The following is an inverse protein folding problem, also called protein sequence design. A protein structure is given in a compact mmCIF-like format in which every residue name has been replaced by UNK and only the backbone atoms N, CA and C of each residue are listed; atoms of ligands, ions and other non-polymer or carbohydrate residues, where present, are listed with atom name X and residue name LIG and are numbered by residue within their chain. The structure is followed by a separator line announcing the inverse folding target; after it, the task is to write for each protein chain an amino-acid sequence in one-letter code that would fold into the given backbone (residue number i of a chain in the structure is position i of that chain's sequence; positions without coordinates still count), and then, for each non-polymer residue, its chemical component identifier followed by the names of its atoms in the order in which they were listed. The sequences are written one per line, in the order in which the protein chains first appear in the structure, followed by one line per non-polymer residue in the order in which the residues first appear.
data_IF_870677830062
#
_entry.id   IF_870677830062
#
_cell.length_a   1.000
_cell.length_b   1.000
_cell.length_c   1.000
_cell.angle_alpha   90.00
_cell.angle_beta   90.00
_cell.angle_gamma   90.00
#
_symmetry.space_group_name_H-M   'P 1'
#
loop_
_entity.id
_entity.type
_entity.pdbx_description
1 polymer ?
#
# COMPACT_ATOMS: atom_id res chain seq x y z
N UNK A 1 46.02 72.73 22.92
CA UNK A 1 44.45 72.84 23.42
C UNK A 1 43.46 72.51 22.28
N UNK A 2 43.19 71.23 22.41
CA UNK A 2 41.72 71.41 21.55
C UNK A 2 41.13 69.55 21.78
N UNK A 3 39.97 69.38 22.69
CA UNK A 3 39.66 68.35 22.69
C UNK A 3 39.10 67.60 21.85
N UNK A 4 38.85 66.35 22.01
CA UNK A 4 38.30 65.18 21.21
C UNK A 4 37.43 64.18 22.17
N UNK A 5 36.87 63.09 21.81
CA UNK A 5 35.82 63.02 22.88
C UNK A 5 35.91 61.79 23.24
N UNK A 6 35.03 61.17 24.72
CA UNK A 6 34.23 60.09 25.07
C UNK A 6 34.88 58.56 24.26
N UNK A 7 35.08 56.90 25.28
CA UNK A 7 34.65 56.29 24.89
C UNK A 7 33.24 55.85 25.01
N UNK A 8 32.98 55.27 23.76
CA UNK A 8 31.78 54.66 23.60
C UNK A 8 31.53 53.10 25.01
N UNK A 9 30.09 53.57 25.39
CA UNK A 9 29.38 52.28 26.20
C UNK A 9 29.20 51.00 25.47
N UNK A 10 29.64 49.53 26.60
CA UNK A 10 29.14 48.34 26.10
C UNK A 10 27.97 47.78 25.50
N UNK A 11 27.38 47.34 24.53
CA UNK A 11 26.16 46.43 23.86
C UNK A 11 25.85 45.70 25.37
N UNK A 12 24.88 45.77 26.41
CA UNK A 12 24.49 44.90 27.11
C UNK A 12 23.68 43.88 26.23
N UNK A 13 23.55 42.51 25.94
CA UNK A 13 23.31 41.38 25.20
C UNK A 13 21.76 41.05 26.56
N UNK A 14 20.70 41.72 25.76
CA UNK A 14 19.36 41.05 26.16
C UNK A 14 18.87 39.43 25.92
N UNK A 15 18.69 38.81 26.40
CA UNK A 15 17.98 37.43 25.88
C UNK A 15 17.21 37.07 24.83
N UNK A 16 17.14 37.12 23.64
CA UNK A 16 15.86 36.97 22.91
C UNK A 16 15.19 35.53 23.73
N UNK A 17 14.11 35.76 23.83
CA UNK A 17 13.18 34.51 24.02
C UNK A 17 12.22 34.33 22.36
N UNK A 18 11.93 33.16 22.38
CA UNK A 18 11.25 32.94 21.35
C UNK A 18 9.92 33.11 22.10
N UNK A 19 9.11 33.64 21.73
CA UNK A 19 7.61 34.17 21.13
C UNK A 19 6.96 32.83 20.85
N UNK A 20 5.79 32.25 21.90
CA UNK A 20 4.94 31.43 21.81
C UNK A 20 4.38 31.32 20.00
N UNK A 21 4.06 30.52 19.60
CA UNK A 21 2.57 30.75 18.04
C UNK A 21 1.74 30.53 18.62
N UNK A 22 0.93 31.77 18.46
CA UNK A 22 -0.40 30.98 18.46
C UNK A 22 -1.36 30.10 17.70
N UNK A 23 -2.44 29.36 18.83
CA UNK A 23 -2.85 28.59 18.29
C UNK A 23 -3.76 28.63 16.97
N UNK A 24 -3.42 27.79 15.65
CA UNK A 24 -4.03 27.53 14.75
C UNK A 24 -3.02 26.68 13.95
N UNK A 25 -3.66 25.00 13.43
CA UNK A 25 -3.40 24.05 12.74
C UNK A 25 -2.45 23.39 13.22
N UNK A 26 -2.35 22.45 13.49
CA UNK A 26 -1.19 21.41 14.19
C UNK A 26 -2.53 20.20 13.78
N UNK A 27 -2.92 19.48 12.59
CA UNK A 27 -3.66 18.19 13.05
C UNK A 27 -2.35 16.90 13.11
N UNK A 28 -2.46 16.41 13.79
CA UNK A 28 -1.73 15.26 14.31
C UNK A 28 -2.13 14.13 13.97
N UNK A 29 -1.38 13.37 12.69
CA UNK A 29 -1.98 12.65 11.78
C UNK A 29 -2.04 11.25 12.91
N UNK A 30 -1.83 11.54 14.10
CA UNK A 30 -1.82 9.77 15.42
C UNK A 30 -2.77 9.87 16.50
N UNK A 31 -3.78 10.70 15.98
CA UNK A 31 -5.10 10.61 17.29
C UNK A 31 -6.27 10.13 16.55
N UNK A 32 -6.62 10.14 15.49
CA UNK A 32 -8.32 9.81 14.81
C UNK A 32 -7.93 8.27 14.58
N UNK A 33 -7.82 7.23 15.48
CA UNK A 33 -8.28 6.04 15.08
C UNK A 33 -9.26 5.31 16.73
N UNK A 34 -10.34 5.86 17.18
CA UNK A 34 -11.17 5.15 18.16
C UNK A 34 -12.49 5.74 18.08
N UNK A 35 -13.34 4.80 16.85
CA UNK A 35 -14.62 5.03 17.03
C UNK A 35 -14.73 3.33 16.85
N UNK A 36 -16.02 2.51 17.34
CA UNK A 36 -16.09 1.44 17.21
C UNK A 36 -17.25 1.03 16.57
N UNK A 37 -17.63 -0.11 16.45
CA UNK A 37 -18.15 -0.95 15.24
C UNK A 37 -19.79 -0.75 15.07
N UNK A 38 -20.51 -0.50 13.76
CA UNK A 38 -21.86 -1.23 13.75
C UNK A 38 -21.35 -1.36 12.12
N UNK A 39 -22.03 -2.87 11.94
CA UNK A 39 -21.92 -3.51 10.32
C UNK A 39 -23.36 -3.11 10.30
N UNK A 40 -23.56 -3.01 8.61
CA UNK A 40 -24.73 -2.97 8.22
C UNK A 40 -24.59 -3.65 6.44
N UNK A 41 -25.06 -4.73 6.53
CA UNK A 41 -24.40 -5.65 5.16
C UNK A 41 -25.45 -4.73 4.15
N UNK A 42 -24.95 -4.57 3.19
CA UNK A 42 -25.93 -5.11 1.62
C UNK A 42 -25.15 -5.83 0.44
N UNK A 43 -26.34 -6.62 -0.14
CA UNK A 43 -26.30 -7.57 -0.97
C UNK A 43 -25.63 -6.54 -2.60
N UNK A 44 -25.00 -8.06 -2.62
CA UNK A 44 -24.46 -7.84 -3.89
C UNK A 44 -25.10 -8.31 -5.04
N UNK A 45 -25.23 -7.60 -6.01
CA UNK A 45 -25.53 -8.10 -7.35
C UNK A 45 -25.34 -7.05 -8.27
N UNK A 46 -24.72 -7.59 -9.43
CA UNK A 46 -24.45 -6.40 -10.97
C UNK A 46 -23.25 -5.40 -10.39
N UNK A 47 -22.19 -5.44 -10.79
CA UNK A 47 -20.66 -4.89 -10.96
C UNK A 47 -21.36 -3.84 -12.16
N UNK A 48 -21.79 -2.41 -12.03
CA UNK A 48 -21.87 -1.68 -12.94
C UNK A 48 -20.73 -1.29 -13.43
N UNK A 49 -20.09 -1.37 -14.65
CA UNK A 49 -19.14 -0.53 -15.43
C UNK A 49 -19.07 0.76 -14.74
N UNK A 50 -18.22 0.89 -14.29
CA UNK A 50 -17.37 1.89 -13.01
C UNK A 50 -17.06 3.15 -13.73
N UNK A 51 -18.41 4.67 -14.11
CA UNK A 51 -18.06 5.88 -14.34
C UNK A 51 -17.32 6.28 -13.34
N UNK A 52 -16.16 6.00 -13.64
CA UNK A 52 -15.39 6.55 -12.62
C UNK A 52 -14.65 7.89 -12.73
N UNK A 53 -14.60 8.67 -13.74
CA UNK A 53 -14.68 10.11 -13.93
C UNK A 53 -15.16 10.93 -12.55
N UNK A 54 -14.46 11.29 -11.32
CA UNK A 54 -14.31 12.05 -10.90
C UNK A 54 -15.11 11.66 -8.63
N UNK A 55 -15.31 10.29 -8.90
CA UNK A 55 -15.33 9.85 -7.52
C UNK A 55 -14.13 9.70 -6.74
N UNK A 56 -14.00 10.10 -5.44
CA UNK A 56 -13.17 9.77 -4.76
C UNK A 56 -12.40 8.70 -4.22
N UNK A 57 -13.45 7.78 -4.50
CA UNK A 57 -13.54 6.31 -3.70
C UNK A 57 -12.60 5.60 -4.94
N UNK A 58 -12.67 5.93 -6.16
CA UNK A 58 -11.66 5.34 -7.33
C UNK A 58 -10.45 6.25 -7.59
N UNK A 59 -9.04 5.21 -7.16
CA UNK A 59 -7.73 5.61 -7.81
C UNK A 59 -7.41 5.62 -9.29
N UNK A 60 -7.06 5.97 -10.20
CA UNK A 60 -6.64 6.07 -11.54
C UNK A 60 -5.15 5.70 -11.44
N UNK A 61 -4.54 4.75 -11.96
CA UNK A 61 -3.14 5.13 -12.10
C UNK A 61 -2.74 4.39 -13.21
N UNK A 62 -2.12 5.38 -14.15
CA UNK A 62 -1.16 5.02 -15.43
C UNK A 62 -0.11 4.42 -15.06
N UNK A 63 -0.17 3.09 -16.38
CA UNK A 63 0.96 2.14 -15.85
C UNK A 63 1.41 2.42 -17.71
N UNK A 64 2.85 3.19 -17.44
CA UNK A 64 3.65 3.55 -18.85
C UNK A 64 3.92 2.58 -19.61
N UNK A 65 4.26 1.83 -19.14
CA UNK A 65 4.99 0.22 -20.24
C UNK A 65 3.95 -0.24 -20.37
N UNK A 66 2.82 -0.40 -20.40
CA UNK A 66 2.15 -0.80 -20.64
C UNK A 66 0.90 0.20 -21.85
N UNK A 67 0.96 1.40 -21.21
CA UNK A 67 0.36 2.60 -22.39
C UNK A 67 -1.34 2.10 -22.00
N UNK A 68 -1.57 2.39 -20.49
CA UNK A 68 -2.73 1.37 -19.75
C UNK A 68 -3.04 1.77 -18.14
N UNK A 69 -4.39 2.24 -18.00
CA UNK A 69 -5.09 2.24 -16.26
C UNK A 69 -5.34 1.36 -15.75
N UNK A 70 -4.71 1.13 -14.22
CA UNK A 70 -5.87 0.49 -13.30
C UNK A 70 -6.66 1.37 -12.71
N UNK A 71 -7.49 0.96 -12.07
CA UNK A 71 -8.39 1.64 -11.19
C UNK A 71 -8.88 0.81 -10.23
N UNK A 72 -8.11 1.19 -8.99
CA UNK A 72 -8.39 0.87 -7.18
C UNK A 72 -9.70 1.76 -6.74
N UNK A 73 -10.66 0.97 -6.34
CA UNK A 73 -11.87 1.05 -5.26
C UNK A 73 -10.73 1.17 -3.72
N UNK A 74 -10.78 2.59 -2.95
CA UNK A 74 -10.75 2.96 -1.39
C UNK A 74 -12.09 2.69 -0.86
N UNK A 75 -12.10 2.06 0.40
CA UNK A 75 -13.42 2.63 1.55
C UNK A 75 -12.47 2.69 2.18
N UNK A 76 -12.09 4.27 2.47
CA UNK A 76 -11.54 4.64 4.07
C UNK A 76 -12.38 4.54 5.26
N UNK A 77 -13.52 4.38 5.40
CA UNK A 77 -14.25 4.16 6.13
C UNK A 77 -14.56 2.67 7.02
N UNK A 78 -13.71 1.67 6.25
CA UNK A 78 -13.30 0.52 6.31
C UNK A 78 -12.01 0.20 6.88
N UNK A 79 -11.30 1.35 7.19
CA UNK A 79 -9.97 1.24 8.22
C UNK A 79 -8.86 1.41 7.30
N UNK A 80 -7.45 0.87 7.64
CA UNK A 80 -6.39 1.19 6.88
C UNK A 80 -5.81 0.07 5.72
N UNK A 81 -6.54 -0.71 5.63
CA UNK A 81 -6.27 -1.77 4.56
C UNK A 81 -6.92 -1.46 3.42
N UNK A 82 -8.34 -0.63 3.21
CA UNK A 82 -8.65 -0.10 2.23
C UNK A 82 -8.74 1.05 1.63
N UNK A 83 -6.99 1.71 2.23
CA UNK A 83 -6.68 3.20 1.66
C UNK A 83 -5.24 3.02 0.80
N UNK A 84 -5.03 3.37 -0.20
CA UNK A 84 -3.36 3.33 -0.63
C UNK A 84 -2.54 4.04 0.16
N UNK A 85 -1.57 3.41 0.24
CA UNK A 85 -0.34 4.08 0.76
C UNK A 85 0.61 4.53 -0.13
N UNK A 86 1.49 5.61 0.12
CA UNK A 86 2.33 5.94 -0.56
C UNK A 86 3.63 4.80 -1.12
N UNK A 87 3.99 3.86 -0.44
CA UNK A 87 4.64 2.53 -0.44
C UNK A 87 4.54 2.11 -1.94
N UNK A 88 3.44 1.76 -2.15
CA UNK A 88 1.98 1.07 -2.94
C UNK A 88 2.64 1.75 -4.47
N UNK A 89 2.05 2.70 -4.41
CA UNK A 89 2.24 4.11 -5.76
C UNK A 89 3.43 3.57 -6.12
N UNK A 90 4.78 3.95 -5.07
CA UNK A 90 6.48 4.00 -5.30
C UNK A 90 6.86 2.64 -5.82
N UNK A 91 5.97 1.63 -4.98
CA UNK A 91 6.72 -0.02 -5.72
C UNK A 91 6.09 -0.55 -7.01
N UNK A 92 4.58 -0.10 -7.58
CA UNK A 92 4.07 0.53 -8.73
C UNK A 92 5.18 0.97 -9.56
N UNK A 93 5.55 2.16 -9.25
CA UNK A 93 6.57 2.69 -10.72
C UNK A 93 7.65 2.41 -10.42
N UNK A 94 8.29 1.34 -9.30
CA UNK A 94 9.52 0.66 -9.62
C UNK A 94 9.19 -0.85 -10.28
N UNK A 95 8.46 -1.54 -10.29
CA UNK A 95 7.90 -2.36 -11.36
C UNK A 95 7.53 -1.87 -12.72
N UNK A 96 6.74 -1.22 -12.96
CA UNK A 96 6.81 -0.59 -14.18
C UNK A 96 8.09 -0.16 -14.79
N UNK A 97 9.00 0.80 -14.49
CA UNK A 97 10.39 1.08 -15.07
C UNK A 97 11.26 0.14 -14.76
N UNK A 98 11.33 -0.86 -14.40
CA UNK A 98 12.28 -2.50 -14.17
C UNK A 98 11.50 -3.61 -14.61
N UNK A 99 10.24 -3.72 -15.19
CA UNK A 99 9.96 -4.39 -15.62
C UNK A 99 10.67 -6.07 -16.47
N UNK A 100 11.98 -5.18 -17.31
CA UNK A 100 12.42 -6.22 -18.06
C UNK A 100 13.61 -7.23 -17.30
N UNK A 101 13.58 -6.78 -16.09
CA UNK A 101 14.65 -7.15 -14.57
C UNK A 101 14.33 -8.58 -14.26
N UNK A 102 12.39 -8.10 -14.62
CA UNK A 102 11.95 -9.39 -13.87
C UNK A 102 11.48 -11.08 -14.99
N UNK A 103 11.66 -10.29 -16.46
CA UNK A 103 11.54 -11.25 -17.55
C UNK A 103 12.17 -12.81 -17.26
N UNK A 104 11.99 -13.81 -17.08
CA UNK A 104 11.79 -15.22 -17.05
C UNK A 104 11.56 -15.25 -18.11
N UNK A 105 12.83 -16.32 -19.03
CA UNK A 105 12.69 -16.56 -20.32
C UNK A 105 11.61 -17.95 -19.80
N UNK A 106 10.41 -18.23 -20.40
CA UNK A 106 9.80 -19.25 -21.31
C UNK A 106 8.95 -19.70 -19.74
N UNK A 107 9.24 -18.85 -18.53
CA UNK A 107 8.41 -19.10 -17.28
C UNK A 107 7.82 -17.98 -16.99
N UNK A 108 6.21 -17.90 -16.80
CA UNK A 108 5.63 -17.27 -15.82
C UNK A 108 6.16 -16.84 -13.95
N UNK A 109 6.21 -16.37 -14.07
CA UNK A 109 6.85 -16.05 -12.23
C UNK A 109 5.44 -16.09 -11.31
N UNK A 110 5.98 -16.79 -10.15
CA UNK A 110 4.57 -16.61 -9.07
C UNK A 110 5.06 -15.43 -8.35
N UNK A 111 3.73 -14.81 -7.90
CA UNK A 111 4.30 -13.74 -6.82
C UNK A 111 3.38 -13.75 -5.59
N UNK A 112 3.70 -13.74 -4.28
CA UNK A 112 2.41 -13.60 -3.14
C UNK A 112 2.94 -12.02 -3.09
N UNK A 113 2.01 -11.50 -2.47
CA UNK A 113 1.79 -10.13 -2.47
C UNK A 113 1.04 -10.36 -0.41
N UNK A 114 1.88 -10.08 0.60
CA UNK A 114 1.50 -10.02 2.10
C UNK A 114 0.62 -8.61 1.94
N UNK A 115 -0.15 -8.16 2.86
CA UNK A 115 -1.21 -7.22 2.91
C UNK A 115 -1.12 -6.45 2.16
N UNK A 116 -2.11 -6.95 0.99
CA UNK A 116 -1.93 -6.15 -0.15
C UNK A 116 -2.75 -5.53 -0.01
N UNK A 117 -3.86 -4.80 0.92
CA UNK A 117 -4.81 -3.79 1.55
C UNK A 117 -6.37 -3.84 0.00
N UNK A 118 -5.70 -2.52 -0.69
CA UNK A 118 -6.33 -2.22 -1.98
C UNK A 118 -6.10 -3.58 -3.22
N UNK A 119 -5.11 -3.78 -3.12
CA UNK A 119 -4.72 -4.82 -4.31
C UNK A 119 -3.93 -4.22 -5.21
N UNK A 120 -3.18 -2.34 -5.34
CA UNK A 120 -2.77 -2.03 -6.42
C UNK A 120 -1.42 -2.38 -6.64
N UNK A 121 -0.68 -2.76 -5.99
CA UNK A 121 0.90 -3.51 -6.24
C UNK A 121 0.81 -4.69 -6.81
N UNK A 122 0.27 -5.90 -6.49
CA UNK A 122 -0.17 -7.29 -6.75
C UNK A 122 -0.86 -7.19 -8.16
N UNK A 123 -1.79 -6.12 -8.19
CA UNK A 123 -2.59 -6.12 -9.74
C UNK A 123 -1.79 -5.73 -11.18
N UNK A 124 -1.05 -4.27 -10.54
CA UNK A 124 0.10 -3.59 -11.32
C UNK A 124 1.14 -4.96 -11.56
N UNK A 125 1.76 -6.03 -10.50
CA UNK A 125 2.20 -6.75 -10.95
C UNK A 125 2.30 -7.92 -11.99
N UNK A 126 0.79 -8.59 -11.86
CA UNK A 126 0.57 -9.50 -13.08
C UNK A 126 0.10 -8.61 -14.03
N UNK A 127 -0.27 -6.99 -14.10
CA UNK A 127 -0.12 -6.58 -15.59
C UNK A 127 0.93 -6.32 -16.13
N UNK A 128 2.23 -6.08 -15.35
CA UNK A 128 3.33 -5.14 -15.86
C UNK A 128 3.94 -6.39 -16.32
N UNK A 129 4.35 -7.80 -15.35
CA UNK A 129 5.05 -8.82 -15.50
C UNK A 129 4.38 -10.01 -16.40
N UNK A 130 3.13 -9.85 -16.65
CA UNK A 130 2.34 -10.99 -16.98
C UNK A 130 2.67 -12.20 -15.93
N UNK A 131 2.39 -11.70 -14.70
CA UNK A 131 2.78 -12.52 -13.52
C UNK A 131 1.67 -13.46 -13.25
N UNK A 132 1.72 -14.45 -12.31
CA UNK A 132 0.65 -15.30 -11.58
C UNK A 132 0.73 -14.79 -10.16
N UNK A 133 0.36 -14.23 -9.64
CA UNK A 133 -0.10 -13.31 -8.76
C UNK A 133 -0.63 -13.55 -7.71
N UNK A 134 -0.61 -14.53 -6.43
CA UNK A 134 -1.90 -14.31 -5.34
C UNK A 134 -1.70 -13.01 -4.42
N UNK A 135 -2.59 -12.11 -4.09
CA UNK A 135 -2.51 -11.26 -3.34
C UNK A 135 -3.92 -11.96 -2.02
N UNK A 136 -3.06 -10.95 -0.87
CA UNK A 136 -3.60 -11.57 0.33
C UNK A 136 -3.43 -10.28 1.55
N UNK A 137 -4.75 -10.95 2.04
CA UNK A 137 -5.24 -9.77 3.05
C UNK A 137 -6.10 -10.47 4.12
N UNK A 138 -6.26 -9.42 5.59
CA UNK A 138 -7.23 -9.93 6.36
C UNK A 138 -8.76 -10.72 5.55
N UNK A 139 -9.44 -11.60 6.30
CA UNK A 139 -11.05 -11.95 5.75
C UNK A 139 -11.78 -11.04 5.05
N UNK A 140 -11.98 -10.00 6.20
CA UNK A 140 -12.73 -8.73 6.27
C UNK A 140 -12.60 -7.57 4.80
N UNK A 141 -10.84 -7.56 4.30
CA UNK A 141 -10.54 -6.94 3.20
C UNK A 141 -10.72 -7.54 1.61
N UNK A 142 -10.77 -8.46 1.63
CA UNK A 142 -11.16 -9.66 0.62
C UNK A 142 -12.25 -9.32 -0.46
N UNK A 143 -13.60 -9.19 0.02
CA UNK A 143 -14.32 -8.29 -0.65
C UNK A 143 -13.91 -6.96 -1.28
N UNK A 144 -13.11 -6.13 -0.87
CA UNK A 144 -12.51 -5.47 -1.78
C UNK A 144 -11.39 -5.40 -2.26
N UNK A 145 -10.37 -6.44 -2.23
CA UNK A 145 -8.94 -7.07 -2.76
C UNK A 145 -10.19 -7.71 -4.28
N UNK A 146 -10.94 -8.32 -4.02
CA UNK A 146 -11.64 -8.98 -5.74
C UNK A 146 -12.32 -8.16 -6.41
N UNK A 147 -13.09 -7.02 -5.89
CA UNK A 147 -13.40 -6.10 -6.67
C UNK A 147 -12.39 -5.57 -7.51
N UNK A 148 -11.53 -5.00 -6.92
CA UNK A 148 -10.43 -4.70 -7.82
C UNK A 148 -9.83 -5.05 -8.26
N UNK A 149 -9.80 -6.59 -8.17
CA UNK A 149 -8.53 -8.15 -8.94
C UNK A 149 -9.90 -7.65 -9.93
N UNK A 150 -10.67 -7.36 -10.32
CA UNK A 150 -11.96 -7.98 -11.25
C UNK A 150 -12.01 -6.80 -12.34
N UNK A 151 -12.19 -5.63 -11.77
CA UNK A 151 -12.03 -4.29 -12.18
C UNK A 151 -10.66 -4.06 -13.20
N UNK A 152 -9.83 -4.92 -12.95
CA UNK A 152 -8.81 -4.63 -13.78
C UNK A 152 -8.60 -5.89 -14.41
N UNK A 153 -9.25 -6.63 -14.64
CA UNK A 153 -9.25 -7.86 -15.22
C UNK A 153 -8.82 -7.87 -16.82
N UNK A 154 -9.33 -7.17 -17.96
CA UNK A 154 -9.09 -6.56 -19.31
C UNK A 154 -7.38 -6.11 -18.92
N UNK A 155 -6.93 -5.64 -18.33
CA UNK A 155 -5.60 -5.10 -18.38
C UNK A 155 -4.12 -6.12 -18.15
N UNK A 156 -4.74 -6.82 -16.78
CA UNK A 156 -4.28 -8.44 -16.67
C UNK A 156 -4.21 -9.54 -17.48
N UNK A 157 -5.05 -9.81 -18.69
CA UNK A 157 -5.68 -10.93 -18.93
C UNK A 157 -4.68 -10.12 -20.50
N UNK A 158 -4.34 -9.10 -21.01
CA UNK A 158 -3.75 -8.34 -22.08
C UNK A 158 -2.24 -8.58 -21.96
N UNK A 159 -1.98 -8.98 -20.84
CA UNK A 159 0.04 -9.27 -20.64
C UNK A 159 0.04 -10.70 -20.23
N UNK A 160 -1.15 -11.90 -20.14
CA UNK A 160 -0.97 -12.86 -19.81
C UNK A 160 -0.97 -12.91 -18.68
N UNK A 161 -0.71 -12.56 -17.35
CA UNK A 161 -1.00 -12.19 -16.63
C UNK A 161 -2.26 -13.11 -15.52
N UNK A 162 -2.51 -13.19 -14.27
CA UNK A 162 -2.85 -13.63 -13.40
C UNK A 162 -2.98 -13.13 -12.26
N UNK A 163 -4.45 -13.34 -11.57
CA UNK A 163 -4.28 -12.85 -9.89
C UNK A 163 -5.48 -13.56 -9.17
N UNK A 164 -4.91 -13.89 -8.12
CA UNK A 164 -5.55 -15.22 -7.05
C UNK A 164 -5.80 -14.41 -6.16
N UNK A 165 -7.20 -14.42 -5.14
CA UNK A 165 -7.56 -13.71 -4.02
C UNK A 165 -7.42 -14.62 -2.94
N UNK A 166 -6.18 -14.29 -2.13
CA UNK A 166 -6.63 -15.52 -0.67
C UNK A 166 -6.34 -14.60 0.51
N UNK A 167 -7.19 -15.58 1.59
CA UNK A 167 -7.14 -14.93 3.02
C UNK A 167 -5.39 -15.11 3.54
N UNK A 168 -4.96 -14.32 4.24
CA UNK A 168 -3.74 -14.35 5.12
C UNK A 168 -3.75 -13.45 6.04
N UNK A 169 -3.80 -14.35 7.00
CA UNK A 169 -3.82 -13.47 8.21
C UNK A 169 -2.05 -14.05 8.82
N UNK A 170 -1.31 -12.92 8.72
CA UNK A 170 -0.07 -13.37 9.28
C UNK A 170 0.21 -14.22 10.61
N UNK A 171 1.37 -15.34 10.63
CA UNK A 171 0.99 -16.35 11.13
C UNK A 171 0.33 -17.56 11.34
N UNK A 172 -0.99 -16.96 11.02
CA UNK A 172 -1.45 -18.04 10.95
C UNK A 172 -1.67 -19.37 9.68
N UNK A 173 -1.39 -20.03 10.50
CA UNK A 173 -0.84 -21.52 9.67
C UNK A 173 -1.70 -22.26 8.99
N UNK A 174 -3.17 -22.34 9.14
CA UNK A 174 -4.04 -22.48 8.19
C UNK A 174 -3.97 -21.79 6.92
N UNK A 175 -3.95 -20.44 7.00
CA UNK A 175 -4.36 -19.52 5.95
C UNK A 175 -2.94 -19.42 5.08
N UNK A 176 -2.00 -19.97 5.79
CA UNK A 176 -0.09 -19.94 5.15
C UNK A 176 -0.34 -21.08 4.47
N UNK A 177 -0.96 -22.23 5.07
CA UNK A 177 -0.87 -23.48 4.21
C UNK A 177 -2.02 -23.62 3.41
N UNK A 178 -3.01 -22.84 3.05
CA UNK A 178 -4.32 -22.65 2.24
C UNK A 178 -3.71 -21.98 1.47
N UNK A 179 -3.05 -20.96 1.45
CA UNK A 179 -2.39 -19.98 0.18
C UNK A 179 -1.58 -20.90 -0.93
N UNK A 180 -1.09 -21.86 -0.20
CA UNK A 180 0.15 -22.75 -0.63
C UNK A 180 1.58 -21.71 -0.72
N UNK A 181 2.87 -22.99 -1.74
CA UNK A 181 3.95 -22.78 -1.24
C UNK A 181 4.48 -22.09 -3.01
N UNK A 182 5.94 -22.27 -3.30
CA UNK A 182 6.69 -22.32 -4.46
C UNK A 182 6.49 -20.41 -5.14
N UNK A 183 6.30 -19.30 -4.37
CA UNK A 183 6.50 -18.37 -4.88
C UNK A 183 8.30 -17.40 -5.47
N UNK A 184 8.06 -17.58 -6.42
CA UNK A 184 9.87 -16.74 -7.20
C UNK A 184 9.77 -15.64 -6.39
N UNK A 185 8.80 -14.86 -5.88
CA UNK A 185 9.20 -13.70 -5.07
C UNK A 185 8.10 -13.13 -4.37
N UNK A 186 7.98 -12.33 -3.15
CA UNK A 186 7.36 -11.85 -2.22
C UNK A 186 7.43 -10.44 -2.17
N UNK A 187 6.34 -9.77 -2.34
CA UNK A 187 5.96 -8.46 -2.19
C UNK A 187 5.11 -7.63 -0.76
N UNK A 188 5.56 -6.65 -0.43
CA UNK A 188 4.51 -5.75 0.44
C UNK A 188 5.14 -4.72 0.19
N UNK A 189 4.18 -3.94 0.40
CA UNK A 189 4.26 -2.53 0.50
C UNK A 189 3.66 -1.93 2.00
N UNK A 190 4.14 -0.95 2.51
CA UNK A 190 3.97 -0.44 4.20
C UNK A 190 3.47 -1.86 5.23
N UNK A 191 4.06 -2.77 4.94
CA UNK A 191 3.71 -3.73 5.60
C UNK A 191 4.16 -3.42 7.38
N UNK A 192 5.20 -2.83 7.48
CA UNK A 192 5.94 -2.33 8.71
C UNK A 192 5.27 -1.53 9.94
N UNK A 193 4.15 -1.62 10.14
CA UNK A 193 3.62 -0.11 10.39
C UNK A 193 3.20 -0.31 12.20
N UNK A 194 3.33 -1.62 12.76
CA UNK A 194 2.25 -1.42 14.12
C UNK A 194 3.55 -3.03 14.90
N UNK A 195 3.94 -2.49 15.60
CA UNK A 195 5.41 -3.49 16.27
C UNK A 195 4.55 -4.67 16.69
N UNK A 196 3.25 -5.00 16.75
CA UNK A 196 2.46 -6.64 17.37
C UNK A 196 2.42 -7.25 16.11
N UNK A 197 3.09 -6.59 14.76
CA UNK A 197 2.79 -8.05 13.76
C UNK A 197 4.10 -8.19 13.06
N UNK A 198 4.96 -7.79 14.05
CA UNK A 198 6.46 -8.01 13.61
C UNK A 198 6.87 -9.50 13.37
N UNK A 199 6.05 -9.89 14.75
CA UNK A 199 6.95 -11.55 14.90
C UNK A 199 5.90 -12.39 13.84
N UNK A 200 4.16 -12.13 14.05
CA UNK A 200 3.88 -12.66 12.77
C UNK A 200 3.89 -12.72 11.41
N UNK A 201 4.39 -11.66 10.53
CA UNK A 201 5.30 -11.22 9.42
C UNK A 201 5.80 -12.03 9.45
N UNK A 202 7.15 -11.80 10.52
CA UNK A 202 8.43 -12.37 10.08
C UNK A 202 8.06 -14.15 10.34
N UNK A 203 6.88 -14.79 11.21
CA UNK A 203 6.79 -16.25 10.94
C UNK A 203 6.38 -16.32 9.26
N UNK A 204 5.39 -15.35 9.04
CA UNK A 204 5.18 -15.53 7.81
C UNK A 204 6.20 -15.85 6.66
N UNK A 205 6.95 -14.98 6.66
CA UNK A 205 7.95 -14.95 5.43
C UNK A 205 8.94 -15.52 5.71
N UNK A 206 9.25 -16.71 6.87
CA UNK A 206 10.22 -17.76 7.21
C UNK A 206 9.35 -18.19 6.46
N UNK A 207 8.08 -19.12 6.74
CA UNK A 207 7.17 -20.01 6.14
C UNK A 207 7.47 -20.07 4.82
N UNK A 208 7.17 -19.10 4.12
CA UNK A 208 6.99 -18.81 2.57
C UNK A 208 8.59 -18.71 2.28
N UNK A 209 9.38 -18.38 2.40
CA UNK A 209 10.60 -18.52 2.37
C UNK A 209 11.60 -19.79 2.49
N UNK A 210 11.64 -20.36 3.60
CA UNK A 210 12.81 -21.38 3.75
C UNK A 210 12.50 -22.41 3.57
N UNK A 211 11.40 -22.85 3.33
CA UNK A 211 11.20 -24.37 3.58
C UNK A 211 10.52 -24.81 4.98
N UNK A 212 9.63 -25.63 5.16
CA UNK A 212 9.57 -26.05 6.27
C UNK A 212 9.96 -27.43 6.57
N UNK A 213 10.59 -27.35 7.11
CA UNK A 213 12.00 -28.95 7.34
C UNK A 213 10.73 -29.69 8.48
#
# INVERSE_FOLDING_TARGET
AAAAPSPARPLSLLPFLPQRPTAASALNPFTALLLEDDAVCHNSDQLPAPNTAGDPHFQRHHIKSLNADIVIRQLPSEGLSFQLWPAATTLLSFLDNRRLEFRRQGRQIRILELGSGTGLVGIAAAAILGADVTVTDLPRVIGNLEFNVAANSEVIAASGGKVNVAELNWGNVDHMAAVGREYDLILGSDVVYHAHLYEPLMETLRYFLVGGE
#
